data_IF_663517355153
#
_entry.id   IF_663517355153
#
_cell.length_a   1.000
_cell.length_b   1.000
_cell.length_c   1.000
_cell.angle_alpha   90.00
_cell.angle_beta   90.00
_cell.angle_gamma   90.00
#
_symmetry.space_group_name_H-M   'P 1'
#
loop_
_entity.id
_entity.type
_entity.pdbx_description
1 polymer ?
#
# COMPACT_ATOMS: atom_id res chain seq x y z
N UNK A 1 -8.26 9.62 -8.25
CA UNK A 1 -7.20 9.19 -8.63
C UNK A 1 -6.64 8.21 -8.35
N UNK A 2 -6.66 6.81 -9.43
CA UNK A 2 -5.87 5.27 -8.96
C UNK A 2 -4.48 5.39 -9.27
N UNK A 3 -3.61 5.34 -8.20
CA UNK A 3 -2.37 4.93 -8.31
C UNK A 3 -2.04 3.53 -7.99
N UNK A 4 -1.35 2.96 -8.53
CA UNK A 4 -0.49 1.29 -8.48
C UNK A 4 1.13 1.74 -7.79
N UNK A 5 1.37 0.91 -6.84
CA UNK A 5 2.46 0.64 -6.36
C UNK A 5 2.72 -0.64 -5.78
N UNK A 6 4.33 -1.15 -5.70
CA UNK A 6 5.11 -1.89 -5.33
C UNK A 6 4.73 -2.48 -3.73
N UNK A 7 4.47 -3.15 -3.18
CA UNK A 7 4.78 -3.51 -2.06
C UNK A 7 5.85 -4.41 -1.93
N UNK A 8 7.04 -4.47 -1.24
CA UNK A 8 7.91 -5.21 -0.72
C UNK A 8 7.91 -5.99 0.73
N UNK A 9 7.71 -7.01 0.36
CA UNK A 9 7.84 -7.94 2.40
C UNK A 9 9.46 -8.74 2.30
N UNK A 10 9.63 -8.77 3.24
CA UNK A 10 10.45 -9.88 3.71
C UNK A 10 9.80 -10.96 4.35
N UNK A 11 9.34 -11.42 3.70
CA UNK A 11 8.30 -12.99 3.84
C UNK A 11 8.12 -13.68 2.64
N UNK A 12 7.82 -15.13 2.43
CA UNK A 12 7.89 -15.69 1.05
C UNK A 12 6.20 -15.15 0.47
N UNK A 13 6.41 -16.13 -0.61
CA UNK A 13 5.26 -15.62 -1.53
C UNK A 13 4.21 -16.72 -0.78
N UNK A 14 3.89 -17.06 -0.17
CA UNK A 14 2.83 -17.80 0.53
C UNK A 14 2.10 -16.62 1.42
N UNK A 15 3.26 -16.39 2.21
CA UNK A 15 2.88 -15.34 3.41
C UNK A 15 2.36 -14.08 2.79
N UNK A 16 3.05 -13.55 1.66
CA UNK A 16 2.47 -12.59 0.90
C UNK A 16 0.93 -12.59 0.00
N UNK A 17 0.61 -13.80 -0.18
CA UNK A 17 -0.32 -14.19 -0.97
C UNK A 17 -1.58 -14.04 0.21
N UNK A 18 -1.60 -14.74 1.31
CA UNK A 18 -2.35 -14.48 3.05
C UNK A 18 -2.45 -12.92 3.09
N UNK A 19 -1.34 -12.13 3.24
CA UNK A 19 -1.42 -10.72 3.06
C UNK A 19 -1.87 -10.19 2.14
N UNK A 20 -1.72 -9.89 1.05
CA UNK A 20 -2.81 -9.18 0.13
C UNK A 20 -4.29 -9.12 0.58
N UNK A 21 -4.77 -9.84 0.17
CA UNK A 21 -6.62 -9.76 0.70
C UNK A 21 -6.78 -8.94 1.33
N UNK A 22 -5.80 -8.96 2.95
CA UNK A 22 -5.76 -8.21 4.08
C UNK A 22 -5.77 -6.40 3.71
N UNK A 23 -5.23 -6.05 2.43
CA UNK A 23 -4.60 -5.18 2.34
C UNK A 23 -5.69 -4.32 1.83
N UNK A 24 -6.49 -4.82 1.10
CA UNK A 24 -7.95 -4.36 0.42
C UNK A 24 -8.73 -3.73 1.68
N UNK A 25 -9.07 -2.17 1.55
CA UNK A 25 -9.81 -1.67 2.84
C UNK A 25 -9.14 -1.01 3.31
N UNK A 26 -7.65 -0.84 3.73
CA UNK A 26 -6.58 -0.54 4.26
C UNK A 26 -6.08 0.80 3.62
N UNK A 27 -6.48 1.76 5.04
CA UNK A 27 -5.59 3.00 4.50
C UNK A 27 -3.90 2.75 4.88
N UNK A 28 -3.24 2.83 3.19
CA UNK A 28 -1.82 3.51 3.22
C UNK A 28 -1.22 4.39 3.25
N UNK A 29 0.43 4.65 3.54
CA UNK A 29 1.22 5.34 3.76
C UNK A 29 1.98 5.15 2.13
N UNK A 30 2.27 6.20 1.51
CA UNK A 30 3.11 6.04 0.04
C UNK A 30 3.94 7.07 0.07
N UNK A 31 5.27 7.11 -0.37
CA UNK A 31 5.90 8.32 -0.66
C UNK A 31 5.37 8.42 -2.38
N UNK A 32 5.34 9.79 -3.05
CA UNK A 32 5.45 10.13 -4.05
C UNK A 32 6.27 11.17 -4.04
N UNK A 33 7.67 11.02 -5.46
CA UNK A 33 8.66 11.26 -4.89
C UNK A 33 9.61 11.30 -3.91
N UNK A 34 10.96 12.40 -3.49
CA UNK A 34 11.11 12.43 -2.19
C UNK A 34 11.00 12.70 -1.11
N UNK A 35 9.76 13.61 -1.04
CA UNK A 35 9.52 14.60 -0.03
C UNK A 35 7.75 14.23 0.61
N UNK A 36 6.67 13.82 -0.44
CA UNK A 36 5.37 13.45 -0.10
C UNK A 36 5.09 12.66 0.10
N UNK A 37 5.07 11.98 1.92
CA UNK A 37 4.26 10.79 2.75
C UNK A 37 2.63 11.44 2.20
N UNK A 38 2.17 10.25 1.48
CA UNK A 38 0.40 10.59 1.07
C UNK A 38 -0.05 9.30 1.64
N UNK A 39 -1.55 9.36 1.66
CA UNK A 39 -2.22 8.25 2.29
C UNK A 39 -3.21 7.63 1.20
N UNK A 40 -3.42 6.51 0.43
CA UNK A 40 -4.17 6.07 -0.29
C UNK A 40 -4.88 4.65 0.32
N UNK A 41 -5.93 4.94 0.17
CA UNK A 41 -7.16 3.91 0.37
C UNK A 41 -6.86 2.17 -0.63
N UNK A 42 -6.59 1.21 -0.54
CA UNK A 42 -6.60 0.18 -1.42
C UNK A 42 -7.51 -0.74 -1.73
N UNK A 43 -7.53 -0.54 -2.99
CA UNK A 43 -8.83 -1.06 -3.50
C UNK A 43 -8.81 -2.35 -4.17
N UNK A 44 -7.44 -3.00 -4.72
CA UNK A 44 -7.18 -3.69 -4.87
C UNK A 44 -5.92 -4.39 -4.51
N UNK A 45 -5.22 -5.57 -4.27
CA UNK A 45 -4.04 -6.04 -3.48
C UNK A 45 -3.90 -7.28 -4.71
N UNK A 46 -2.41 -7.72 -5.54
CA UNK A 46 -2.31 -8.48 -5.99
C UNK A 46 -0.79 -8.99 -5.93
N UNK A 47 -0.17 -10.52 -5.74
CA UNK A 47 0.95 -10.90 -5.63
C UNK A 47 1.38 -11.25 -7.01
N UNK A 48 2.17 -10.33 -7.48
CA UNK A 48 3.07 -10.70 -8.83
C UNK A 48 4.63 -11.07 -8.28
N UNK A 49 5.72 -11.27 -9.48
CA UNK A 49 6.94 -11.59 -9.59
C UNK A 49 7.55 -10.66 -10.62
N UNK A 50 8.62 -9.99 -9.99
CA UNK A 50 9.45 -9.54 -10.88
C UNK A 50 10.84 -10.59 -11.42
N UNK A 51 11.14 -9.60 -12.44
CA UNK A 51 11.98 -10.07 -13.98
C UNK A 51 12.69 -10.97 -12.97
N UNK A 52 13.19 -10.98 -12.11
CA UNK A 52 14.31 -11.66 -11.51
C UNK A 52 13.66 -12.89 -10.63
N UNK A 53 12.16 -13.10 -10.41
CA UNK A 53 11.51 -13.97 -9.66
C UNK A 53 11.23 -13.64 -8.26
N UNK A 54 11.58 -12.60 -7.39
CA UNK A 54 11.45 -11.97 -6.24
C UNK A 54 9.39 -11.80 -6.34
N UNK A 55 9.22 -12.27 -5.74
CA UNK A 55 7.68 -11.76 -5.57
C UNK A 55 7.59 -10.31 -4.63
N UNK A 56 6.05 -9.27 -5.20
CA UNK A 56 5.97 -8.27 -4.42
C UNK A 56 4.50 -8.36 -4.78
N UNK A 57 4.00 -7.43 -4.00
CA UNK A 57 1.82 -7.17 -3.81
C UNK A 57 2.42 -5.66 -4.74
N UNK A 58 1.51 -6.02 -6.02
CA UNK A 58 1.18 -4.44 -6.25
C UNK A 58 -0.48 -4.35 -5.88
N UNK A 59 -0.52 -2.90 -5.35
CA UNK A 59 -1.68 -2.71 -4.90
C UNK A 59 -2.33 -1.48 -5.83
N UNK A 60 -3.93 -1.00 -5.94
CA UNK A 60 -4.05 -0.36 -6.70
C UNK A 60 -4.63 0.87 -5.37
N UNK A 61 -4.39 1.81 -5.38
CA UNK A 61 -4.70 2.69 -4.16
C UNK A 61 -5.76 3.71 -4.82
N UNK A 62 -6.84 4.42 -4.01
CA UNK A 62 -7.50 5.71 -4.20
C UNK A 62 -6.91 6.78 -3.25
N UNK A 63 -6.11 7.36 -4.55
CA UNK A 63 -5.62 8.62 -3.68
C UNK A 63 -6.48 9.35 -2.37
N UNK A 64 -6.34 9.51 -0.99
CA UNK A 64 -7.47 10.12 -0.50
C UNK A 64 -6.63 11.82 -1.17
N UNK A 65 -7.93 12.52 -0.70
CA UNK A 65 -8.20 13.89 -1.88
C UNK A 65 -6.60 14.66 -0.32
N UNK A 66 -5.66 15.37 -0.70
CA UNK A 66 -4.42 15.68 0.04
C UNK A 66 -5.25 16.63 0.82
N UNK A 67 -5.51 16.64 2.36
CA UNK A 67 -6.25 17.26 3.35
C UNK A 67 -6.81 16.51 4.67
N UNK A 68 -6.77 15.55 4.48
CA UNK A 68 -6.81 14.20 5.83
C UNK A 68 -5.94 14.63 6.40
N UNK A 69 -5.21 15.33 6.98
CA UNK A 69 -4.43 15.09 8.43
C UNK A 69 -5.40 14.31 9.49
N UNK A 70 -5.10 12.95 9.90
CA UNK A 70 -5.09 12.27 10.44
C UNK A 70 -5.01 13.02 11.92
N UNK A 71 -5.65 13.86 12.85
CA UNK A 71 -5.37 14.04 13.97
C UNK A 71 -4.73 13.42 14.57
N UNK A 72 -3.39 13.55 15.57
CA UNK A 72 -2.93 12.94 16.43
C UNK A 72 -3.86 12.83 17.34
N UNK A 73 -4.41 11.24 17.93
CA UNK A 73 -5.28 10.93 18.99
C UNK A 73 -5.04 12.10 20.00
N UNK A 74 -5.72 12.42 20.69
CA UNK A 74 -5.99 13.56 21.97
C UNK A 74 -5.75 12.22 23.15
N UNK A 75 -4.58 12.50 23.41
CA UNK A 75 -3.92 12.04 24.55
C UNK A 75 -4.99 12.62 25.79
N UNK A 76 -5.72 11.88 26.21
CA UNK A 76 -6.51 12.61 27.26
C UNK A 76 -5.48 12.92 28.84
#
# INVERSE_FOLDING_TARGET
MTITKELRFAMDEKGMKVLAPTLVGQTISYWEGDKDLRHGLVKAADVLRDRYGAPFIEVELEAAKAGAKTAPAPSA
#
